data_IF_081669090108
#
_entry.id   IF_081669090108
#
_cell.length_a   1.000
_cell.length_b   1.000
_cell.length_c   1.000
_cell.angle_alpha   90.00
_cell.angle_beta   90.00
_cell.angle_gamma   90.00
#
_symmetry.space_group_name_H-M   'P 1'
#
loop_
_entity.id
_entity.type
_entity.pdbx_description
1 polymer ?
#
# COMPACT_ATOMS: atom_id res chain seq x y z
N UNK A 1 -20.63 -13.28 -3.98
CA UNK A 1 -19.90 -13.64 -4.97
C UNK A 1 -19.14 -12.41 -5.34
N UNK A 2 -17.94 -12.82 -5.60
CA UNK A 2 -17.28 -12.28 -6.12
C UNK A 2 -17.30 -11.20 -7.04
N UNK A 3 -16.36 -9.82 -7.33
CA UNK A 3 -16.59 -8.86 -8.44
C UNK A 3 -16.06 -9.20 -9.61
N UNK A 4 -17.18 -9.55 -10.79
CA UNK A 4 -16.70 -10.41 -11.73
C UNK A 4 -16.55 -9.26 -13.09
N UNK A 5 -17.64 -7.94 -12.99
CA UNK A 5 -17.67 -7.14 -13.63
C UNK A 5 -17.07 -5.62 -13.02
N UNK A 6 -16.60 -4.39 -13.33
CA UNK A 6 -16.67 -3.51 -13.58
C UNK A 6 -17.57 -3.11 -12.65
N UNK A 7 -17.44 -2.48 -11.34
CA UNK A 7 -18.79 -1.63 -10.69
C UNK A 7 -18.68 -0.58 -11.55
N UNK A 8 -20.25 0.06 -11.05
CA UNK A 8 -20.61 1.09 -12.05
C UNK A 8 -20.19 2.82 -11.22
N UNK A 9 -19.12 3.38 -11.36
CA UNK A 9 -18.61 4.52 -10.77
C UNK A 9 -19.18 6.11 -11.04
N UNK A 10 -20.24 6.24 -10.14
CA UNK A 10 -20.44 7.52 -9.79
C UNK A 10 -19.66 8.28 -9.79
N UNK A 11 -19.42 9.76 -10.01
CA UNK A 11 -18.51 10.34 -9.81
C UNK A 11 -19.52 12.25 -8.93
N UNK A 12 -18.98 12.21 -8.00
CA UNK A 12 -19.27 13.11 -6.82
C UNK A 12 -19.10 14.84 -7.53
N UNK A 13 -19.96 15.68 -6.87
CA UNK A 13 -18.57 17.07 -6.79
C UNK A 13 -17.23 17.00 -6.10
N UNK A 14 -16.17 17.65 -6.53
CA UNK A 14 -15.24 17.49 -5.97
C UNK A 14 -14.16 16.52 -5.81
N UNK A 15 -14.87 16.02 -7.12
CA UNK A 15 -13.63 14.68 -7.80
C UNK A 15 -13.76 13.47 -7.08
N UNK A 16 -14.65 13.54 -5.73
CA UNK A 16 -15.40 12.03 -5.48
C UNK A 16 -15.73 11.04 -6.12
N UNK A 17 -15.36 10.07 -5.83
CA UNK A 17 -15.91 8.62 -6.63
C UNK A 17 -16.69 7.72 -5.90
N UNK A 18 -17.59 7.21 -6.32
CA UNK A 18 -18.68 6.23 -5.21
C UNK A 18 -18.91 4.87 -5.95
N UNK A 19 -18.98 3.90 -5.67
CA UNK A 19 -19.31 2.58 -6.67
C UNK A 19 -20.00 1.85 -4.90
N UNK A 20 -20.48 0.93 -5.45
CA UNK A 20 -21.23 -0.12 -4.41
C UNK A 20 -21.40 -1.70 -5.08
N UNK A 21 -21.12 -2.61 -3.89
CA UNK A 21 -21.24 -3.96 -4.41
C UNK A 21 -22.04 -5.01 -3.36
N UNK A 22 -22.73 -5.90 -3.89
CA UNK A 22 -23.52 -6.96 -3.22
C UNK A 22 -22.90 -8.09 -2.69
N UNK A 23 -21.92 -8.29 -2.01
CA UNK A 23 -21.41 -9.61 -1.89
C UNK A 23 -22.29 -10.45 -1.18
N UNK A 24 -22.03 -12.10 -0.67
CA UNK A 24 -23.00 -12.88 0.08
C UNK A 24 -23.28 -12.49 1.32
N UNK A 25 -22.26 -12.16 2.13
CA UNK A 25 -22.77 -11.59 3.77
C UNK A 25 -22.69 -10.07 3.88
N UNK A 26 -22.06 -9.27 2.61
CA UNK A 26 -22.31 -7.85 3.31
C UNK A 26 -22.53 -6.99 2.01
N UNK A 27 -22.85 -5.56 1.91
CA UNK A 27 -22.66 -4.84 1.22
C UNK A 27 -21.15 -4.12 1.14
N UNK A 28 -20.47 -3.42 0.47
CA UNK A 28 -19.53 -2.59 0.51
C UNK A 28 -20.17 -1.13 -0.54
N UNK A 29 -20.27 -0.01 0.21
CA UNK A 29 -20.07 1.17 -0.67
C UNK A 29 -18.70 1.99 0.04
N UNK A 30 -17.96 2.26 -1.36
CA UNK A 30 -16.55 2.82 -1.35
C UNK A 30 -16.94 3.97 -1.76
N UNK A 31 -15.93 5.24 -1.05
CA UNK A 31 -15.68 6.24 -1.33
C UNK A 31 -14.41 6.61 -1.53
N UNK A 32 -14.22 7.09 -2.77
CA UNK A 32 -12.83 7.30 -3.06
C UNK A 32 -12.76 8.69 -2.78
N UNK A 33 -11.91 9.59 -2.37
CA UNK A 33 -10.99 11.05 -2.37
C UNK A 33 -10.35 11.25 -3.26
N UNK A 34 -10.41 12.19 -3.81
CA UNK A 34 -9.08 12.77 -4.62
C UNK A 34 -8.11 12.98 -3.77
N UNK A 35 -6.92 11.98 -4.41
CA UNK A 35 -5.87 12.05 -4.13
C UNK A 35 -4.34 12.90 -4.25
N UNK A 36 -3.36 12.18 -3.74
CA UNK A 36 -2.27 12.58 -4.89
C UNK A 36 -1.92 12.64 -5.95
N UNK A 37 -1.56 13.81 -6.69
CA UNK A 37 -1.53 13.74 -8.19
C UNK A 37 -0.97 12.43 -9.10
N UNK A 38 0.06 12.60 -8.26
CA UNK A 38 0.85 11.32 -8.77
C UNK A 38 0.38 9.89 -8.44
N UNK A 39 -0.88 9.71 -7.79
CA UNK A 39 -1.84 8.41 -7.35
C UNK A 39 -1.51 7.76 -8.96
N UNK A 40 -2.03 7.56 -9.98
CA UNK A 40 -2.01 7.37 -11.03
C UNK A 40 -0.81 6.55 -11.51
N UNK A 41 0.21 6.87 -11.10
CA UNK A 41 1.58 6.50 -11.37
C UNK A 41 2.46 5.89 -10.61
N UNK A 42 2.00 6.25 -9.29
CA UNK A 42 2.90 6.24 -7.80
C UNK A 42 1.75 4.90 -7.07
N UNK A 43 2.21 4.03 -6.76
CA UNK A 43 1.13 3.34 -6.01
C UNK A 43 1.65 3.49 -4.11
N UNK A 44 0.50 4.53 -3.82
CA UNK A 44 0.51 4.63 -2.62
C UNK A 44 -0.63 3.69 -1.41
N UNK A 45 -1.07 2.63 -2.03
CA UNK A 45 -1.79 2.02 -1.24
C UNK A 45 -1.32 0.90 -0.16
N UNK A 46 0.14 0.58 -0.49
CA UNK A 46 1.16 0.00 0.46
C UNK A 46 1.06 0.84 2.00
N UNK A 47 1.24 2.25 1.91
CA UNK A 47 1.24 3.19 3.01
C UNK A 47 -0.25 3.52 3.33
N UNK A 48 -1.29 3.10 2.59
CA UNK A 48 -2.75 3.75 2.68
C UNK A 48 -3.89 2.71 4.04
N UNK A 49 -4.12 3.21 4.68
CA UNK A 49 -4.79 2.87 5.79
C UNK A 49 -6.24 2.03 5.11
N UNK A 50 -6.67 0.80 5.27
CA UNK A 50 -7.58 0.11 4.93
C UNK A 50 -8.30 0.42 6.14
N UNK A 51 -9.50 1.83 5.64
CA UNK A 51 -10.69 1.88 6.57
C UNK A 51 -12.14 1.38 6.63
N UNK A 52 -12.00 0.15 7.16
CA UNK A 52 -13.67 -0.05 7.25
C UNK A 52 -14.54 0.67 8.24
N UNK A 53 -15.83 0.88 7.95
CA UNK A 53 -16.99 1.68 8.44
C UNK A 53 -17.85 1.04 8.15
N UNK A 54 -18.08 0.25 9.50
CA UNK A 54 -19.43 -0.61 10.04
C UNK A 54 -20.47 0.00 10.24
N UNK A 55 -21.29 0.05 9.62
CA UNK A 55 -22.25 1.05 9.54
C UNK A 55 -23.42 0.72 10.12
N UNK A 56 -23.94 1.01 11.11
CA UNK A 56 -25.31 0.68 12.10
C UNK A 56 -26.34 0.29 11.63
N UNK A 57 -26.78 1.07 10.37
CA UNK A 57 -28.13 0.87 9.95
C UNK A 57 -27.38 0.61 8.29
N UNK A 58 -28.42 0.17 7.34
CA UNK A 58 -28.03 0.24 5.77
C UNK A 58 -28.07 1.79 5.06
N UNK A 59 -27.22 1.97 5.06
CA UNK A 59 -27.36 3.80 3.81
C UNK A 59 -27.54 3.22 2.48
N UNK A 60 -27.70 4.57 2.21
CA UNK A 60 -28.09 5.14 0.76
C UNK A 60 -26.72 5.81 0.20
N UNK A 61 -26.76 5.74 -1.13
CA UNK A 61 -25.26 6.40 -1.92
C UNK A 61 -25.05 7.77 -1.07
N UNK A 62 -25.93 8.55 -1.15
CA UNK A 62 -26.00 10.04 -0.49
C UNK A 62 -25.65 9.88 0.63
N UNK A 63 -25.97 9.62 1.92
CA UNK A 63 -25.65 9.04 2.93
C UNK A 63 -24.51 8.63 3.25
N UNK A 64 -24.00 7.28 2.72
CA UNK A 64 -22.66 7.15 2.89
C UNK A 64 -21.64 7.94 2.58
N UNK A 65 -21.73 8.89 1.50
CA UNK A 65 -20.31 9.63 1.07
C UNK A 65 -20.73 10.89 2.19
N UNK A 66 -22.03 11.09 2.69
CA UNK A 66 -22.20 12.43 3.50
C UNK A 66 -21.44 12.22 4.77
N UNK A 67 -21.68 10.61 5.40
CA UNK A 67 -20.87 10.08 6.94
C UNK A 67 -19.71 10.02 6.38
N UNK A 68 -18.86 9.43 5.17
CA UNK A 68 -17.73 9.54 5.40
C UNK A 68 -16.38 10.78 5.63
N UNK A 69 -17.79 11.77 4.69
CA UNK A 69 -16.94 13.36 4.99
C UNK A 69 -17.01 13.90 6.03
N UNK A 70 -18.59 13.65 6.42
CA UNK A 70 -18.43 14.21 7.57
C UNK A 70 -18.44 13.91 8.96
N UNK A 71 -17.50 12.53 8.89
CA UNK A 71 -16.30 12.09 10.38
C UNK A 71 -15.41 12.03 9.75
N UNK A 72 -14.66 12.90 8.57
CA UNK A 72 -13.22 12.92 8.33
C UNK A 72 -12.76 11.65 7.83
N UNK A 73 -13.21 10.75 7.31
CA UNK A 73 -12.08 9.79 6.91
C UNK A 73 -12.08 9.99 5.44
N UNK A 74 -12.55 11.01 4.69
CA UNK A 74 -12.20 11.22 3.47
C UNK A 74 -10.90 11.79 3.71
N UNK A 75 -10.73 12.50 4.44
CA UNK A 75 -9.58 13.85 5.14
C UNK A 75 -8.21 12.78 4.81
N UNK A 76 -8.61 11.21 5.96
CA UNK A 76 -7.69 10.22 5.98
C UNK A 76 -7.20 9.50 4.64
N UNK A 77 -8.41 9.04 4.25
CA UNK A 77 -8.08 8.83 2.60
C UNK A 77 -7.31 9.12 1.78
N UNK A 78 -7.34 10.50 1.96
CA UNK A 78 -7.19 11.29 0.47
C UNK A 78 -5.41 11.95 0.70
N UNK A 79 -5.24 11.08 1.95
CA UNK A 79 -3.84 11.60 2.77
C UNK A 79 -2.87 10.55 1.71
N UNK A 80 -3.64 9.39 1.79
CA UNK A 80 -2.64 8.48 0.96
C UNK A 80 -2.99 7.95 0.25
N UNK A 81 -4.12 8.58 -0.97
CA UNK A 81 -4.33 7.71 -2.13
C UNK A 81 -5.39 6.78 -1.95
N UNK A 82 -6.02 6.53 -0.90
CA UNK A 82 -6.66 5.90 -0.60
C UNK A 82 -8.26 5.49 -0.90
N UNK A 83 -9.32 4.43 0.05
CA UNK A 83 -10.55 5.06 0.19
C UNK A 83 -11.15 4.75 1.43
N UNK A 84 -12.01 4.90 1.51
CA UNK A 84 -13.13 4.53 2.53
C UNK A 84 -14.55 3.17 2.24
N UNK A 85 -14.49 2.13 3.28
CA UNK A 85 -15.23 1.05 2.95
C UNK A 85 -16.20 1.69 3.50
N UNK A 86 -17.53 1.79 3.64
CA UNK A 86 -18.59 1.16 4.26
C UNK A 86 -19.06 0.01 3.80
N UNK A 87 -19.36 -0.42 5.45
CA UNK A 87 -20.00 -2.08 5.40
C UNK A 87 -21.13 -2.05 6.47
N UNK A 88 -22.35 -2.71 5.43
CA UNK A 88 -23.48 -3.46 6.35
C UNK A 88 -23.56 -4.78 5.82
N UNK A 89 -23.95 -5.61 6.94
CA UNK A 89 -24.58 -7.71 6.76
C UNK A 89 -25.72 -6.95 5.41
N UNK A 90 -25.79 -8.63 5.04
CA UNK A 90 -26.54 -8.70 4.23
C UNK A 90 -27.88 -9.75 4.42
N UNK A 91 -27.27 -10.27 5.63
CA UNK A 91 -27.88 -11.54 6.53
C UNK A 91 -29.30 -11.06 7.49
N UNK A 92 -30.01 -12.02 7.32
CA UNK A 92 -31.33 -11.80 8.41
C UNK A 92 -30.48 -11.66 9.97
N UNK A 93 -31.47 -10.39 10.67
CA UNK A 93 -31.03 -10.06 11.82
C UNK A 93 -29.77 -9.24 11.95
N UNK A 94 -28.55 -8.73 10.54
CA UNK A 94 -27.91 -8.00 10.54
C UNK A 94 -26.51 -8.11 11.56
N UNK A 95 -26.30 -7.40 12.16
CA UNK A 95 -24.97 -7.52 13.40
C UNK A 95 -25.09 -8.09 14.44
N UNK A 96 -26.62 -8.79 14.86
CA UNK A 96 -26.94 -9.69 15.86
C UNK A 96 -26.42 -10.74 15.16
N UNK A 97 -26.83 -11.65 14.43
CA UNK A 97 -26.95 -12.55 13.61
C UNK A 97 -24.87 -12.38 13.03
N UNK A 98 -24.24 -11.90 12.93
CA UNK A 98 -23.13 -11.61 11.87
C UNK A 98 -22.11 -12.43 12.82
N UNK A 99 -21.22 -13.08 12.20
CA UNK A 99 -20.63 -14.13 12.37
C UNK A 99 -18.71 -13.39 12.16
N UNK A 100 -17.80 -13.84 12.49
CA UNK A 100 -16.26 -13.88 11.75
C UNK A 100 -16.46 -13.93 10.83
N UNK A 101 -17.26 -14.72 9.87
CA UNK A 101 -17.18 -15.09 8.24
C UNK A 101 -16.97 -13.86 7.58
N UNK A 102 -18.14 -12.84 8.44
CA UNK A 102 -18.42 -11.80 7.20
C UNK A 102 -16.81 -11.29 7.39
N UNK A 103 -16.29 -10.99 8.44
CA UNK A 103 -14.76 -10.02 8.20
C UNK A 103 -13.78 -11.06 7.08
N UNK A 104 -13.88 -12.11 7.28
CA UNK A 104 -12.70 -13.32 6.78
C UNK A 104 -12.98 -12.73 5.16
N UNK A 105 -14.40 -12.92 5.01
CA UNK A 105 -15.24 -12.69 3.42
C UNK A 105 -14.72 -11.41 3.03
N UNK A 106 -15.09 -10.32 3.75
CA UNK A 106 -14.28 -9.17 3.25
C UNK A 106 -12.98 -8.88 2.91
N UNK A 107 -12.30 -9.59 3.97
CA UNK A 107 -10.54 -9.38 3.89
C UNK A 107 -10.49 -9.98 2.40
N UNK A 108 -11.03 -11.05 2.01
CA UNK A 108 -10.94 -11.95 0.77
C UNK A 108 -11.20 -11.58 -0.72
N UNK A 109 -12.15 -10.45 -0.47
CA UNK A 109 -12.73 -9.06 -1.71
C UNK A 109 -11.73 -8.12 -1.42
N UNK A 110 -10.63 -8.24 -1.08
CA UNK A 110 -10.11 -6.87 -0.85
C UNK A 110 -8.58 -6.94 -1.04
N UNK A 111 -7.70 -6.17 -1.68
CA UNK A 111 -6.15 -6.45 -2.04
C UNK A 111 -5.72 -5.30 -2.76
N UNK A 112 -4.66 -5.40 -3.08
CA UNK A 112 -3.13 -4.16 -3.35
C UNK A 112 -2.80 -4.53 -4.69
N UNK A 113 -2.98 -4.33 -5.49
CA UNK A 113 -1.76 -4.46 -6.55
C UNK A 113 -1.43 -3.26 -7.77
N UNK A 114 -0.72 -3.35 -8.39
CA UNK A 114 -0.20 -2.35 -9.21
C UNK A 114 -1.52 -1.50 -10.84
N UNK A 115 -2.64 -2.66 -10.86
CA UNK A 115 -3.30 -2.35 -11.87
C UNK A 115 -5.25 -1.82 -10.88
N UNK A 116 -4.72 -0.55 -10.71
CA UNK A 116 -5.53 0.08 -9.94
C UNK A 116 -6.62 1.35 -10.56
N UNK A 117 -7.83 1.37 -9.92
CA UNK A 117 -8.66 2.45 -10.54
C UNK A 117 -9.65 3.01 -9.58
N UNK A 118 -10.10 3.58 -9.07
CA UNK A 118 -11.25 4.34 -8.12
C UNK A 118 -11.55 3.58 -7.10
N UNK A 119 -10.55 3.01 -6.50
CA UNK A 119 -10.70 2.58 -4.98
C UNK A 119 -11.11 0.88 -5.43
N UNK A 120 -11.24 0.74 -6.66
CA UNK A 120 -11.02 -1.02 -6.70
C UNK A 120 -9.50 -1.59 -7.45
N UNK A 121 -9.25 -2.57 -7.58
CA UNK A 121 -8.26 -3.68 -8.00
C UNK A 121 -8.59 -4.51 -9.14
N UNK A 122 -8.48 -4.27 -10.37
CA UNK A 122 -8.52 -5.19 -11.72
C UNK A 122 -7.14 -6.43 -11.76
N UNK A 123 -7.49 -7.20 -11.16
CA UNK A 123 -6.94 -8.67 -11.17
C UNK A 123 -6.06 -9.02 -12.59
N UNK A 124 -4.51 -9.28 -12.96
CA UNK A 124 -3.80 -9.42 -14.11
C UNK A 124 -2.98 -10.70 -13.73
N UNK A 125 -3.11 -11.88 -14.17
CA UNK A 125 -2.88 -13.32 -14.10
C UNK A 125 -1.20 -12.48 -15.17
N UNK A 126 0.25 -12.27 -14.39
CA UNK A 126 1.10 -11.56 -14.74
C UNK A 126 1.77 -13.44 -15.35
N UNK A 127 1.13 -14.43 -15.56
CA UNK A 127 1.78 -15.44 -16.33
C UNK A 127 1.07 -15.77 -17.71
N UNK A 128 -0.03 -15.47 -17.50
CA UNK A 128 -1.12 -15.92 -18.54
C UNK A 128 -1.39 -13.98 -19.49
N UNK A 129 -1.18 -12.79 -18.69
CA UNK A 129 -1.41 -11.52 -18.95
C UNK A 129 -2.99 -11.79 -18.92
N UNK A 130 -3.87 -12.41 -18.56
CA UNK A 130 -5.10 -12.39 -18.53
C UNK A 130 -5.11 -11.84 -17.48
N UNK A 131 -6.82 -10.45 -17.94
CA UNK A 131 -7.43 -10.09 -17.28
C UNK A 131 -8.43 -10.61 -15.97
N UNK A 132 -8.58 -10.79 -14.84
CA UNK A 132 -9.47 -11.48 -13.94
C UNK A 132 -10.94 -10.52 -13.26
N UNK A 133 -10.94 -10.72 -11.81
CA UNK A 133 -11.75 -10.30 -11.23
C UNK A 133 -11.37 -8.87 -10.39
N UNK A 134 -12.63 -8.31 -10.23
CA UNK A 134 -12.18 -7.04 -9.40
C UNK A 134 -11.99 -7.14 -7.90
N UNK A 135 -11.20 -6.10 -7.30
CA UNK A 135 -11.37 -6.52 -5.55
C UNK A 135 -11.47 -4.77 -5.21
N UNK A 136 -11.49 -5.04 -3.80
CA UNK A 136 -11.53 -3.48 -3.41
C UNK A 136 -10.62 -2.91 -2.48
N UNK A 137 -10.08 -2.02 -2.91
CA UNK A 137 -8.50 -1.60 -3.03
C UNK A 137 -8.66 -1.43 -1.54
N UNK A 138 -7.79 -2.18 -0.78
CA UNK A 138 -7.13 -2.52 0.65
C UNK A 138 -5.94 -3.07 1.30
N UNK A 139 -5.32 -2.34 2.06
CA UNK A 139 -3.85 -3.15 2.61
C UNK A 139 -4.48 -3.85 3.75
N UNK A 140 -4.55 -4.86 3.62
CA UNK A 140 -5.03 -6.17 4.90
C UNK A 140 -4.21 -5.76 6.14
N UNK A 141 -3.05 -5.54 6.24
CA UNK A 141 -1.80 -5.21 7.33
C UNK A 141 -1.91 -3.77 7.72
N UNK A 142 -3.10 -3.06 7.23
CA UNK A 142 -3.32 -2.02 7.31
C UNK A 142 -5.23 -1.79 8.21
N UNK A 143 -5.88 -2.66 8.26
CA UNK A 143 -6.76 -2.82 8.75
C UNK A 143 -7.54 -2.09 9.64
N UNK A 144 -8.27 -1.23 9.58
CA UNK A 144 -8.86 -0.06 10.98
C UNK A 144 -10.56 -0.64 10.67
N UNK A 145 -10.98 -0.87 11.62
CA UNK A 145 -12.40 -0.99 12.13
C UNK A 145 -12.84 -0.07 12.93
N UNK A 146 -13.81 0.68 12.33
CA UNK A 146 -14.96 1.44 12.87
C UNK A 146 -16.16 1.10 13.29
N UNK A 147 -16.85 0.82 13.68
CA UNK A 147 -17.92 0.88 14.74
C UNK A 147 -19.40 1.44 15.49
N UNK A 148 -20.38 1.24 15.19
CA UNK A 148 -21.46 2.05 16.59
C UNK A 148 -22.33 1.36 16.74
N UNK A 149 -23.11 1.34 17.99
CA UNK A 149 -24.12 0.40 18.48
C UNK A 149 -24.21 -0.76 18.08
N UNK A 150 -24.96 -1.16 17.64
CA UNK A 150 -24.87 -2.52 17.22
C UNK A 150 -23.53 -3.46 16.30
N UNK A 151 -22.85 -2.36 15.29
CA UNK A 151 -21.67 -2.43 14.88
C UNK A 151 -20.71 -2.58 15.89
N UNK A 152 -20.45 -2.43 16.63
CA UNK A 152 -19.43 -1.60 17.79
C UNK A 152 -19.21 -3.32 18.67
N UNK A 153 -20.83 -4.01 18.68
CA UNK A 153 -21.08 -4.44 19.46
C UNK A 153 -20.58 -5.72 18.63
N UNK A 154 -20.77 -6.05 17.59
CA UNK A 154 -19.90 -7.29 16.46
C UNK A 154 -18.98 -7.26 16.43
N UNK A 155 -17.93 -5.67 16.19
CA UNK A 155 -16.12 -6.18 16.50
C UNK A 155 -15.94 -6.80 18.02
N UNK A 156 -16.91 -5.91 18.93
CA UNK A 156 -16.17 -6.63 20.42
C UNK A 156 -16.80 -7.92 20.46
N UNK A 157 -17.74 -8.46 20.24
CA UNK A 157 -17.93 -9.70 20.33
C UNK A 157 -17.11 -10.61 19.68
N UNK A 158 -16.81 -10.39 18.02
CA UNK A 158 -16.40 -11.30 17.18
C UNK A 158 -14.43 -11.07 16.86
N UNK A 159 -14.42 -9.98 16.93
CA UNK A 159 -12.88 -9.55 15.74
C UNK A 159 -11.75 -9.18 17.23
N UNK A 160 -12.35 -9.02 18.72
CA UNK A 160 -10.95 -9.15 19.19
C UNK A 160 -10.10 -10.26 20.02
N UNK A 161 -9.78 -11.24 18.98
CA UNK A 161 -9.27 -12.12 18.83
C UNK A 161 -8.41 -12.32 17.86
N UNK A 162 -7.27 -13.12 17.88
CA UNK A 162 -6.58 -13.79 16.37
C UNK A 162 -7.86 -14.57 15.21
N UNK A 163 -7.36 -13.81 14.20
CA UNK A 163 -8.61 -14.01 13.28
C UNK A 163 -7.39 -14.18 11.76
N UNK A 164 -7.13 -15.88 11.00
CA UNK A 164 -6.94 -16.30 10.13
C UNK A 164 -7.82 -16.86 8.85
N UNK A 165 -7.23 -16.30 7.42
CA UNK A 165 -7.52 -15.81 6.71
C UNK A 165 -6.66 -15.77 5.09
N UNK A 166 -7.44 -15.43 4.49
CA UNK A 166 -6.85 -15.07 3.08
C UNK A 166 -5.78 -13.97 3.12
N UNK A 167 -4.41 -14.22 3.64
CA UNK A 167 -3.36 -12.55 3.55
C UNK A 167 -2.88 -12.45 2.31
N UNK A 168 -1.40 -11.55 1.55
CA UNK A 168 -1.03 -10.96 0.73
C UNK A 168 -0.52 -12.37 -0.02
N UNK A 169 -0.10 -13.18 0.21
CA UNK A 169 0.37 -14.89 -0.53
C UNK A 169 0.21 -15.66 -0.32
N UNK A 170 -1.24 -15.92 0.65
CA UNK A 170 -1.91 -17.41 0.74
C UNK A 170 -2.48 -16.95 2.28
N UNK A 171 -2.76 -17.99 2.64
CA UNK A 171 -3.71 -18.37 4.02
C UNK A 171 -2.41 -17.74 5.06
N UNK A 172 -2.98 -16.68 5.85
CA UNK A 172 -1.99 -16.21 7.10
C UNK A 172 -3.01 -15.43 8.11
N UNK A 173 -2.72 -14.82 8.93
CA UNK A 173 -3.66 -14.26 9.91
C UNK A 173 -3.63 -12.27 9.43
N UNK A 174 -5.39 -12.34 9.12
CA UNK A 174 -6.10 -11.18 9.13
C UNK A 174 -6.87 -10.28 10.05
N UNK A 175 -6.37 -10.78 11.44
CA UNK A 175 -6.37 -9.61 12.85
C UNK A 175 -6.24 -8.43 12.52
N UNK A 176 -7.34 -7.57 12.55
CA UNK A 176 -7.12 -6.15 12.64
C UNK A 176 -6.21 -5.53 12.73
N UNK A 177 -5.81 -4.29 12.16
CA UNK A 177 -4.75 -3.37 12.92
C UNK A 177 -5.16 -2.71 14.21
N UNK A 178 -6.03 -2.38 14.42
CA UNK A 178 -6.82 -1.65 15.28
C UNK A 178 -8.58 -1.23 15.04
N UNK A 179 -8.88 -1.09 16.23
CA UNK A 179 -10.66 -0.79 16.21
C UNK A 179 -10.89 0.33 16.74
N UNK A 180 -12.11 1.30 16.76
CA UNK A 180 -12.68 2.53 16.70
C UNK A 180 -14.29 2.07 17.42
N UNK A 181 -14.69 1.68 18.97
CA UNK A 181 -15.69 1.48 19.57
C UNK A 181 -16.77 2.50 20.15
N UNK A 182 -17.65 3.12 19.25
CA UNK A 182 -18.53 4.24 19.82
C UNK A 182 -19.71 3.18 20.54
N UNK A 183 -20.59 3.50 21.75
CA UNK A 183 -22.10 3.21 22.21
C UNK A 183 -22.12 1.73 22.12
N UNK A 184 -21.00 1.00 22.62
CA UNK A 184 -20.96 -0.60 23.01
C UNK A 184 -22.36 -0.55 23.99
N UNK A 185 -23.10 -1.64 23.71
CA UNK A 185 -24.38 -2.28 24.64
C UNK A 185 -23.46 -3.53 25.26
N UNK A 186 -22.55 -4.14 24.82
CA UNK A 186 -22.15 -5.30 25.15
C UNK A 186 -20.54 -5.22 26.64
N UNK A 187 -20.07 -5.59 26.99
CA UNK A 187 -18.92 -5.80 27.59
C UNK A 187 -17.81 -6.31 27.39
N UNK A 188 -16.77 -5.63 26.20
CA UNK A 188 -15.69 -6.42 25.31
C UNK A 188 -15.03 -7.44 26.35
N UNK A 189 -14.70 -8.59 25.28
CA UNK A 189 -13.88 -9.50 26.29
C UNK A 189 -12.60 -9.80 25.57
N UNK A 190 -11.59 -8.78 25.17
CA UNK A 190 -10.23 -9.43 24.40
C UNK A 190 -9.62 -10.42 24.19
N UNK A 191 -9.26 -11.49 23.40
CA UNK A 191 -8.81 -12.77 23.29
C UNK A 191 -7.53 -11.96 22.98
N UNK A 192 -6.80 -10.86 22.36
CA UNK A 192 -6.17 -10.81 21.86
C UNK A 192 -5.34 -9.35 22.57
N UNK A 193 -4.34 -9.04 23.62
CA UNK A 193 -4.18 -7.37 24.16
C UNK A 193 -3.43 -6.63 23.28
N UNK A 194 -3.06 -7.83 22.05
CA UNK A 194 -1.84 -6.28 21.41
C UNK A 194 -2.95 -5.81 19.94
N UNK A 195 -4.68 -5.68 20.28
CA UNK A 195 -5.19 -4.92 18.87
C UNK A 195 -5.49 -3.45 19.70
N UNK A 196 -5.18 -2.33 19.33
CA UNK A 196 -5.71 -1.00 19.76
C UNK A 196 -7.02 -0.67 20.20
N UNK A 197 -7.86 -0.65 21.09
CA UNK A 197 -8.70 0.09 20.92
C UNK A 197 -9.08 1.16 21.12
N UNK A 198 -10.10 2.04 20.49
CA UNK A 198 -9.98 3.62 20.77
C UNK A 198 -11.76 3.39 21.04
N UNK A 199 -11.88 3.63 22.75
CA UNK A 199 -13.35 3.31 23.13
C UNK A 199 -13.53 4.80 23.49
N UNK A 200 -14.86 5.10 22.49
CA UNK A 200 -15.44 6.56 22.54
C UNK A 200 -17.29 6.22 23.71
N UNK A 201 -16.98 7.36 24.24
CA UNK A 201 -18.39 7.67 25.38
C UNK A 201 -18.62 6.48 25.53
N UNK A 202 -18.30 5.49 25.68
CA UNK A 202 -18.90 3.85 26.39
C UNK A 202 -18.62 3.97 27.97
N UNK A 203 -19.69 3.26 28.65
CA UNK A 203 -19.78 3.25 29.46
C UNK A 203 -18.33 3.70 30.60
N UNK A 204 -18.33 3.26 32.19
CA UNK A 204 -16.79 3.08 32.81
C UNK A 204 -17.09 1.32 33.35
N UNK A 205 -17.70 0.74 32.89
CA UNK A 205 -17.61 -0.82 32.63
C UNK A 205 -17.40 -1.21 31.93
N UNK A 206 -17.66 -0.69 30.24
CA UNK A 206 -16.92 -1.49 29.54
C UNK A 206 -15.86 -0.51 29.79
N UNK A 207 -15.54 0.99 29.17
CA UNK A 207 -13.74 1.25 29.46
C UNK A 207 -13.10 0.59 30.43
N UNK A 208 -13.04 0.67 31.46
CA UNK A 208 -12.75 -0.44 32.79
C UNK A 208 -12.31 -1.84 31.98
N UNK A 209 -13.46 -2.47 31.56
CA UNK A 209 -13.07 -3.99 30.65
C UNK A 209 -11.92 -4.32 29.46
N UNK A 210 -12.49 -2.76 28.96
CA UNK A 210 -11.26 -2.68 27.44
C UNK A 210 -9.37 -2.21 28.31
N UNK A 211 -9.24 -1.22 29.39
CA UNK A 211 -8.25 -1.23 30.15
C UNK A 211 -7.80 -2.28 30.28
N UNK A 212 -8.49 -3.29 31.07
CA UNK A 212 -8.00 -4.32 31.50
C UNK A 212 -7.69 -5.69 30.43
N UNK A 213 -8.24 -5.52 29.33
CA UNK A 213 -8.10 -6.73 28.54
C UNK A 213 -7.33 -6.33 27.32
N UNK A 214 -7.10 -5.00 26.91
CA UNK A 214 -5.75 -4.45 26.00
C UNK A 214 -4.62 -3.78 26.53
N UNK A 215 -3.34 -3.92 25.94
CA UNK A 215 -2.48 -3.46 25.92
C UNK A 215 -2.38 -2.12 25.65
N UNK A 216 -3.33 -1.46 24.63
CA UNK A 216 -3.48 -0.55 24.30
C UNK A 216 -4.61 0.04 24.01
N UNK A 217 -5.35 0.47 25.10
CA UNK A 217 -6.58 0.79 25.38
C UNK A 217 -6.75 2.73 25.16
N UNK A 218 -7.61 2.90 24.34
CA UNK A 218 -7.19 5.06 24.53
C UNK A 218 -8.77 5.11 24.58
N UNK A 219 -9.15 5.74 25.32
CA UNK A 219 -10.74 6.19 26.11
C UNK A 219 -10.51 7.86 25.59
N UNK A 220 -11.79 8.06 25.10
CA UNK A 220 -12.41 9.18 24.50
C UNK A 220 -13.76 9.61 25.04
N UNK A 221 -14.02 11.09 25.35
CA UNK A 221 -15.34 11.52 25.58
C UNK A 221 -15.21 12.47 24.85
N UNK A 222 -14.86 12.17 23.24
CA UNK A 222 -15.69 12.91 22.09
C UNK A 222 -15.29 12.63 20.60
N UNK A 223 -15.71 12.01 19.53
CA UNK A 223 -15.16 11.54 18.40
C UNK A 223 -14.38 12.45 17.68
N UNK A 224 -13.27 11.62 17.12
CA UNK A 224 -12.40 12.81 16.60
C UNK A 224 -11.52 11.74 15.88
N UNK A 225 -12.05 11.24 14.55
CA UNK A 225 -11.42 10.00 13.72
C UNK A 225 -10.03 10.15 12.95
N UNK A 226 -10.20 11.52 12.60
CA UNK A 226 -8.72 11.95 12.09
C UNK A 226 -7.71 12.31 13.22
N UNK A 227 -7.83 12.38 14.53
CA UNK A 227 -6.91 12.56 15.58
C UNK A 227 -6.94 11.09 15.83
N UNK A 228 -7.76 10.32 16.11
CA UNK A 228 -7.40 9.01 16.82
C UNK A 228 -6.45 8.08 15.22
N UNK A 229 -6.99 8.53 14.45
CA UNK A 229 -6.09 7.91 13.04
C UNK A 229 -4.35 8.03 13.53
N UNK A 230 -4.59 10.19 12.94
CA UNK A 230 -2.90 10.02 13.53
C UNK A 230 -2.46 9.80 14.72
N UNK A 231 -2.94 9.92 15.69
CA UNK A 231 -2.27 9.28 17.26
C UNK A 231 -2.13 7.59 17.49
N UNK A 232 -3.00 6.72 16.85
CA UNK A 232 -3.23 5.79 17.46
C UNK A 232 -2.89 4.76 16.19
N UNK A 233 -3.56 4.74 15.18
CA UNK A 233 -3.56 3.68 14.26
C UNK A 233 -2.28 3.83 13.12
N UNK A 234 -2.51 4.83 12.33
CA UNK A 234 -1.54 5.66 11.86
C UNK A 234 -0.07 5.47 12.53
N UNK A 235 0.16 4.87 13.59
CA UNK A 235 1.48 4.57 13.86
C UNK A 235 1.67 3.26 14.04
N UNK A 236 0.97 2.16 13.20
CA UNK A 236 1.41 1.03 13.59
C UNK A 236 1.05 0.11 12.05
N UNK A 237 1.28 -0.74 12.02
CA UNK A 237 0.82 -1.90 10.62
C UNK A 237 0.77 -3.32 12.02
N UNK A 238 -0.27 -4.24 11.27
CA UNK A 238 -0.01 -5.59 11.69
C UNK A 238 0.69 -6.45 9.93
N UNK A 239 1.98 -6.30 10.55
CA UNK A 239 2.58 -7.44 9.61
C UNK A 239 2.65 -8.90 10.01
N UNK A 240 2.03 -9.49 9.06
CA UNK A 240 1.67 -11.16 9.33
C UNK A 240 1.35 -11.51 10.87
N UNK A 241 1.13 -10.54 11.79
CA UNK A 241 -0.33 -10.95 12.72
C UNK A 241 0.17 -10.34 14.00
N UNK A 242 1.85 -9.62 13.29
CA UNK A 242 2.68 -8.93 14.41
C UNK A 242 2.27 -7.36 14.62
N UNK A 243 1.85 -6.96 15.57
CA UNK A 243 1.80 -5.01 15.33
C UNK A 243 3.18 -4.95 15.64
N UNK A 244 3.36 -4.36 14.65
CA UNK A 244 4.63 -3.02 14.70
C UNK A 244 4.20 -1.85 14.24
N UNK A 245 5.49 -0.88 15.12
CA UNK A 245 5.33 0.14 15.00
C UNK A 245 5.99 0.71 13.86
N UNK A 246 5.10 1.75 13.12
CA UNK A 246 5.79 2.24 12.01
C UNK A 246 6.11 3.84 12.43
N UNK A 247 7.17 4.22 12.38
CA UNK A 247 7.73 5.81 12.40
C UNK A 247 6.87 6.78 11.60
N UNK A 248 6.61 7.80 12.06
CA UNK A 248 6.86 9.02 10.75
C UNK A 248 8.00 9.85 10.50
N UNK A 249 8.16 9.04 9.31
CA UNK A 249 9.98 9.55 8.51
C UNK A 249 9.88 10.26 9.26
N UNK A 250 9.78 11.79 8.44
CA UNK A 250 9.58 13.28 8.83
C UNK A 250 9.91 13.17 10.27
N UNK A 251 9.80 12.81 11.20
CA UNK A 251 10.47 13.03 12.99
C UNK A 251 12.04 12.83 12.98
N UNK A 252 12.86 11.41 12.02
CA UNK A 252 13.22 11.44 12.13
C UNK A 252 14.44 12.15 10.80
N UNK A 253 13.82 13.43 10.29
CA UNK A 253 14.23 13.87 9.29
C UNK A 253 14.67 13.18 8.11
N UNK A 254 13.81 12.15 7.60
CA UNK A 254 13.83 11.40 6.35
C UNK A 254 12.65 11.90 5.63
N UNK A 255 13.24 12.73 3.97
CA UNK A 255 12.19 13.09 3.13
C UNK A 255 11.86 11.85 2.40
N UNK A 256 10.43 12.07 2.31
CA UNK A 256 9.95 11.25 1.18
C UNK A 256 9.58 11.99 -0.08
N UNK A 257 9.97 12.26 -1.38
CA UNK A 257 9.89 12.84 -2.29
C UNK A 257 8.72 12.05 -3.44
N UNK A 258 7.80 11.66 -3.75
CA UNK A 258 7.12 11.07 -4.39
C UNK A 258 7.69 11.92 -6.16
N UNK A 259 7.60 11.22 -6.84
CA UNK A 259 7.74 12.15 -8.30
C UNK A 259 7.23 11.06 -9.18
N UNK A 260 7.82 11.34 -10.76
CA UNK A 260 7.76 11.12 -11.83
C UNK A 260 8.20 11.49 -13.34
N UNK A 261 9.28 10.88 -13.98
CA UNK A 261 9.85 11.70 -15.03
C UNK A 261 9.08 10.93 -16.54
N UNK A 262 9.22 11.92 -17.32
CA UNK A 262 8.99 11.43 -18.90
C UNK A 262 9.95 10.57 -19.43
N UNK A 263 10.16 9.84 -20.03
CA UNK A 263 11.02 8.98 -21.01
C UNK A 263 11.04 8.92 -21.82
N UNK A 264 11.39 8.89 -23.20
CA UNK A 264 11.42 8.38 -24.44
C UNK A 264 11.04 6.84 -24.46
N UNK A 265 10.07 6.30 -24.83
CA UNK A 265 9.75 4.73 -25.02
C UNK A 265 10.79 4.12 -26.37
N UNK A 266 11.81 2.85 -25.69
CA UNK A 266 12.48 2.26 -26.67
C UNK A 266 11.87 1.88 -27.37
N UNK A 267 12.42 1.27 -28.91
CA UNK A 267 12.07 0.52 -29.34
C UNK A 267 12.13 -0.99 -28.99
N UNK A 268 12.63 -1.56 -28.34
CA UNK A 268 12.37 -2.58 -27.48
C UNK A 268 11.42 -3.03 -26.26
N UNK A 269 10.62 -1.84 -25.60
CA UNK A 269 9.81 -1.79 -24.74
C UNK A 269 8.51 -2.49 -24.85
N UNK A 270 8.28 -3.69 -24.28
CA UNK A 270 7.11 -4.92 -24.51
C UNK A 270 6.27 -4.65 -23.34
N UNK A 271 6.60 -3.43 -22.49
CA UNK A 271 5.59 -3.26 -21.40
C UNK A 271 3.97 -2.49 -21.58
N UNK A 272 3.46 -1.68 -20.29
CA UNK A 272 2.08 -1.43 -21.17
C UNK A 272 2.65 -0.02 -21.85
N UNK A 273 3.18 0.81 -22.21
CA UNK A 273 3.67 1.77 -22.84
C UNK A 273 4.18 1.45 -24.40
N UNK A 274 4.10 0.49 -24.52
CA UNK A 274 4.84 -0.49 -25.68
C UNK A 274 4.25 0.52 -27.03
N UNK A 275 5.18 1.03 -27.99
CA UNK A 275 4.75 1.56 -29.19
C UNK A 275 4.44 3.03 -28.86
N UNK A 276 4.37 3.80 -27.69
CA UNK A 276 3.97 5.19 -27.35
C UNK A 276 5.77 5.93 -27.87
N UNK A 277 5.50 6.88 -27.76
CA UNK A 277 6.62 7.99 -28.33
C UNK A 277 7.43 8.03 -27.25
N UNK A 278 6.55 8.35 -26.16
CA UNK A 278 7.62 8.80 -24.57
C UNK A 278 6.17 8.10 -23.36
N UNK A 279 6.80 7.56 -22.24
CA UNK A 279 5.88 7.08 -20.89
C UNK A 279 6.64 7.85 -19.75
N UNK A 280 5.74 7.77 -18.93
CA UNK A 280 6.02 7.93 -17.34
C UNK A 280 6.92 6.88 -16.68
N UNK A 281 7.98 7.50 -16.23
CA UNK A 281 8.21 6.32 -15.22
C UNK A 281 8.28 7.20 -13.76
N UNK A 282 7.18 6.57 -12.16
CA UNK A 282 6.55 6.69 -11.13
C UNK A 282 8.19 6.31 -10.40
N UNK A 283 8.70 7.04 -9.36
CA UNK A 283 9.47 7.07 -8.42
C UNK A 283 9.24 7.63 -6.90
N UNK A 284 9.72 7.16 -6.10
CA UNK A 284 10.18 7.69 -4.67
C UNK A 284 11.61 7.90 -4.17
N UNK A 285 12.01 9.36 -4.42
CA UNK A 285 13.21 9.90 -3.49
C UNK A 285 13.12 9.75 -1.99
N UNK A 286 14.04 8.89 -1.81
CA UNK A 286 14.12 9.04 -0.25
C UNK A 286 15.72 9.25 0.20
N UNK A 287 15.81 10.32 1.40
CA UNK A 287 16.79 10.83 1.79
C UNK A 287 16.81 11.55 3.21
N UNK A 288 17.85 11.54 3.96
CA UNK A 288 17.74 12.74 4.86
C UNK A 288 18.02 14.02 4.68
N UNK A 289 17.20 15.13 5.13
CA UNK A 289 16.77 16.38 4.79
C UNK A 289 18.35 16.95 4.68
N UNK A 290 19.32 16.45 5.41
CA UNK A 290 20.59 17.55 5.39
C UNK A 290 21.70 16.73 4.30
N UNK A 291 21.25 15.67 3.31
CA UNK A 291 21.93 14.95 2.78
C UNK A 291 22.84 15.61 2.01
N UNK A 292 22.15 16.35 1.06
CA UNK A 292 23.06 17.13 -0.30
C UNK A 292 23.44 18.34 0.55
N UNK A 293 23.93 19.09 1.97
CA UNK A 293 24.98 19.82 2.96
C UNK A 293 25.96 19.85 2.18
N UNK A 294 26.64 18.62 2.14
CA UNK A 294 28.04 18.58 1.74
C UNK A 294 28.60 17.73 0.54
N UNK A 295 27.99 17.91 -0.39
CA UNK A 295 28.38 17.62 -1.98
C UNK A 295 27.26 16.32 -2.68
N UNK A 296 28.35 16.47 -3.38
CA UNK A 296 27.48 14.69 -4.06
C UNK A 296 27.33 13.36 -3.01
N UNK A 297 26.49 12.89 -3.62
CA UNK A 297 26.58 11.56 -2.40
C UNK A 297 25.86 10.60 -2.99
N UNK A 298 26.23 9.17 -2.91
CA UNK A 298 25.60 8.14 -3.25
C UNK A 298 24.22 7.70 -4.01
N UNK A 299 24.17 7.12 -5.14
CA UNK A 299 22.81 6.72 -5.44
C UNK A 299 22.25 5.47 -5.68
N UNK A 300 21.52 5.19 -4.89
CA UNK A 300 21.39 3.35 -4.87
C UNK A 300 19.64 3.10 -5.38
N UNK A 301 19.46 2.71 -6.44
CA UNK A 301 18.21 2.51 -7.05
C UNK A 301 17.61 1.31 -6.27
N UNK A 302 16.08 1.26 -6.02
CA UNK A 302 15.61 0.07 -5.26
C UNK A 302 14.74 -0.65 -6.29
N UNK A 303 14.51 -1.43 -6.59
CA UNK A 303 13.82 -2.59 -7.74
C UNK A 303 12.66 -3.34 -6.51
N UNK A 304 11.70 -3.07 -6.48
CA UNK A 304 10.71 -4.23 -6.09
C UNK A 304 10.38 -5.20 -6.41
N UNK A 305 9.62 -6.20 -5.56
CA UNK A 305 9.18 -7.53 -6.24
C UNK A 305 7.90 -7.50 -7.19
N UNK A 306 7.35 -8.46 -7.42
CA UNK A 306 6.22 -8.90 -8.17
C UNK A 306 5.21 -8.54 -7.19
N UNK A 307 3.84 -7.84 -7.37
CA UNK A 307 2.69 -7.50 -6.69
C UNK A 307 3.49 -6.50 -5.60
N UNK A 308 3.70 -6.05 -5.36
CA UNK A 308 4.64 -4.75 -4.06
C UNK A 308 4.43 -3.35 -5.08
N UNK A 309 4.96 -2.78 -4.45
CA UNK A 309 5.51 -1.58 -5.14
C UNK A 309 6.75 -0.67 -4.52
N UNK A 310 6.98 0.85 -5.57
CA UNK A 310 8.04 1.37 -4.67
C UNK A 310 7.84 2.00 -3.21
N UNK A 311 6.59 2.18 -2.52
CA UNK A 311 6.55 2.01 -1.21
C UNK A 311 7.18 0.73 -0.41
N UNK A 312 6.62 -0.49 -1.34
CA UNK A 312 6.69 -1.68 -0.16
C UNK A 312 7.94 -1.82 -0.12
N UNK A 313 9.01 -1.82 -1.53
CA UNK A 313 10.33 -1.99 -1.27
C UNK A 313 10.96 -0.59 -0.08
N UNK A 314 11.00 0.22 -0.14
CA UNK A 314 11.03 1.09 0.95
C UNK A 314 10.60 0.98 2.28
N UNK A 315 9.13 0.63 2.87
CA UNK A 315 8.60 0.89 4.13
C UNK A 315 8.90 -0.72 4.34
N UNK A 316 8.91 -2.00 4.06
CA UNK A 316 8.52 -3.13 4.54
C UNK A 316 9.86 -3.79 4.33
N UNK A 317 10.61 -3.56 3.52
CA UNK A 317 11.99 -4.25 3.57
C UNK A 317 13.34 -3.84 4.36
N UNK A 318 12.72 -2.02 4.60
CA UNK A 318 13.60 -1.17 5.63
C UNK A 318 14.03 -0.64 4.83
N UNK A 319 14.55 -0.69 3.38
CA UNK A 319 15.99 0.27 3.00
C UNK A 319 16.04 1.91 3.65
N UNK A 320 14.84 2.23 3.45
CA UNK A 320 14.32 3.54 4.26
C UNK A 320 15.90 3.70 5.59
N UNK A 321 15.79 2.80 6.48
CA UNK A 321 16.31 2.95 7.60
C UNK A 321 18.45 2.51 7.14
N UNK A 322 18.34 2.21 6.06
CA UNK A 322 19.31 1.30 5.79
C UNK A 322 20.28 2.83 4.67
N UNK A 323 19.15 3.39 4.29
CA UNK A 323 19.46 5.08 3.65
C UNK A 323 19.66 5.76 4.66
N UNK A 324 19.02 6.50 5.46
CA UNK A 324 19.27 6.84 6.74
C UNK A 324 20.68 6.62 7.10
N UNK A 325 20.78 5.64 7.73
CA UNK A 325 22.08 5.16 8.43
C UNK A 325 23.40 5.15 7.90
N UNK A 326 23.52 4.91 6.17
CA UNK A 326 24.43 4.84 5.67
C UNK A 326 24.54 5.89 4.79
N UNK A 327 23.86 7.24 4.93
CA UNK A 327 23.44 8.48 3.92
C UNK A 327 23.80 7.95 2.78
N UNK A 328 22.88 7.47 1.84
CA UNK A 328 23.21 7.75 0.37
C UNK A 328 21.83 8.33 -0.52
N UNK A 329 21.36 8.54 -1.17
CA UNK A 329 19.86 9.08 -1.66
C UNK A 329 19.56 7.62 -2.60
N UNK A 330 18.24 7.32 -1.76
CA UNK A 330 17.58 5.52 -2.12
C UNK A 330 16.26 6.29 -3.30
N UNK A 331 16.50 5.73 -4.26
CA UNK A 331 15.68 6.35 -5.04
C UNK A 331 14.35 4.12 -5.88
N UNK A 332 13.27 4.44 -4.76
CA UNK A 332 12.43 3.53 -5.44
C UNK A 332 12.04 3.58 -6.76
N UNK A 333 11.56 2.13 -7.72
CA UNK A 333 11.31 2.74 -8.50
C UNK A 333 9.86 1.86 -8.95
N UNK A 334 9.05 2.53 -9.65
CA UNK A 334 7.51 2.10 -9.26
C UNK A 334 7.40 1.34 -10.77
N UNK A 335 6.80 0.07 -10.75
CA UNK A 335 5.90 -0.85 -12.02
C UNK A 335 7.65 -1.16 -13.10
N UNK A 336 8.64 -1.21 -12.47
CA UNK A 336 9.93 -0.94 -13.36
C UNK A 336 10.19 -1.95 -14.25
N UNK A 337 9.84 -2.88 -14.55
CA UNK A 337 9.48 -3.76 -15.59
C UNK A 337 9.08 -3.30 -16.58
N UNK A 338 7.94 -2.73 -16.71
CA UNK A 338 7.45 -1.65 -18.09
C UNK A 338 8.63 -0.84 -18.96
N UNK A 339 9.78 -0.32 -18.06
CA UNK A 339 10.47 0.20 -18.74
C UNK A 339 11.57 -0.28 -18.93
N UNK A 340 12.57 -0.47 -19.90
CA UNK A 340 14.07 -1.30 -20.43
C UNK A 340 14.69 -0.80 -20.12
N UNK A 341 16.05 -1.56 -19.68
CA UNK A 341 17.35 -0.77 -19.50
C UNK A 341 17.88 0.49 -20.04
N UNK A 342 17.67 0.53 -21.47
CA UNK A 342 17.58 1.98 -22.13
C UNK A 342 16.83 3.14 -21.86
N UNK A 343 16.08 3.26 -21.27
CA UNK A 343 15.02 3.90 -20.52
C UNK A 343 15.16 4.14 -19.08
N UNK A 344 15.90 3.59 -18.25
CA UNK A 344 16.08 3.16 -17.19
C UNK A 344 17.54 4.18 -17.30
N UNK A 345 18.53 4.36 -18.24
CA UNK A 345 19.81 5.09 -18.38
C UNK A 345 18.92 6.45 -18.55
N UNK A 346 18.12 6.86 -19.14
CA UNK A 346 17.49 8.17 -18.98
C UNK A 346 16.44 8.95 -18.28
N UNK A 347 16.30 7.83 -17.22
CA UNK A 347 16.26 8.01 -15.72
C UNK A 347 17.12 8.85 -14.80
N UNK A 348 18.13 7.75 -14.83
CA UNK A 348 19.41 8.02 -14.23
C UNK A 348 19.99 9.42 -14.42
N UNK A 349 20.18 9.32 -15.42
CA UNK A 349 20.55 10.82 -16.25
C UNK A 349 19.18 12.03 -15.50
N UNK A 350 18.17 11.69 -15.36
CA UNK A 350 16.98 12.48 -15.03
C UNK A 350 17.76 12.72 -13.49
N UNK A 351 17.60 11.56 -12.53
CA UNK A 351 18.40 11.89 -10.83
C UNK A 351 19.48 12.58 -11.22
N UNK A 352 20.53 12.29 -11.71
CA UNK A 352 21.75 13.16 -12.01
C UNK A 352 21.67 14.66 -12.06
N UNK A 353 20.73 14.91 -12.92
CA UNK A 353 20.19 16.47 -13.12
C UNK A 353 19.50 16.70 -11.39
N UNK A 354 18.96 16.12 -11.34
CA UNK A 354 17.69 16.57 -10.26
C UNK A 354 18.36 16.41 -8.81
N UNK A 355 19.08 15.69 -8.70
CA UNK A 355 20.13 15.56 -7.00
C UNK A 355 21.27 15.58 -7.81
N UNK A 356 22.10 16.21 -6.80
CA UNK A 356 23.85 15.85 -6.08
C UNK A 356 24.06 14.46 -6.34
N UNK A 357 24.16 14.10 -7.25
CA UNK A 357 24.61 12.67 -7.43
C UNK A 357 26.36 12.22 -7.54
N UNK A 358 26.62 11.42 -6.82
CA UNK A 358 28.07 11.04 -7.11
C UNK A 358 27.68 10.01 -7.61
N UNK A 359 28.54 10.29 -9.67
CA UNK A 359 28.33 9.30 -10.63
C UNK A 359 29.65 8.30 -10.48
N UNK A 360 30.46 8.59 -9.56
CA UNK A 360 31.22 7.02 -9.10
C UNK A 360 30.53 5.79 -8.40
N UNK A 361 29.85 6.45 -7.51
CA UNK A 361 29.07 5.57 -6.38
C UNK A 361 27.32 5.52 -7.15
N UNK A 362 26.94 4.93 -7.96
CA UNK A 362 25.45 4.82 -8.43
C UNK A 362 25.29 2.96 -8.25
N UNK A 363 24.55 2.30 -7.52
CA UNK A 363 24.58 1.51 -7.67
C UNK A 363 22.80 0.72 -8.13
N UNK A 364 22.68 -0.85 -8.11
CA UNK A 364 21.47 -1.19 -8.29
C UNK A 364 20.90 -2.00 -7.05
N UNK A 365 19.59 -2.26 -6.91
CA UNK A 365 19.75 -3.66 -6.04
C UNK A 365 18.02 -3.85 -6.37
N UNK A 366 17.29 -5.59 -6.12
CA UNK A 366 16.28 -5.05 -5.98
C UNK A 366 15.96 -7.10 -5.62
N UNK A 367 14.49 -7.30 -5.61
CA UNK A 367 13.97 -8.46 -4.99
C UNK A 367 13.16 -9.48 -6.24
N UNK A 368 13.60 -10.46 -5.96
CA UNK A 368 12.81 -11.36 -7.53
C UNK A 368 12.95 -10.60 -8.61
N UNK A 369 11.72 -10.04 -9.02
CA UNK A 369 11.10 -8.76 -10.03
C UNK A 369 12.54 -7.76 -10.32
N UNK A 370 12.79 -7.27 -8.89
CA UNK A 370 13.90 -6.37 -8.99
C UNK A 370 15.11 -6.88 -9.21
N UNK A 371 15.39 -7.53 -8.88
CA UNK A 371 16.85 -8.57 -9.01
C UNK A 371 16.82 -8.90 -10.35
N UNK A 372 15.89 -9.06 -11.19
CA UNK A 372 15.92 -9.51 -12.61
C UNK A 372 16.01 -7.97 -12.79
N UNK A 373 15.48 -6.86 -12.49
CA UNK A 373 15.77 -5.33 -13.35
C UNK A 373 17.56 -4.95 -13.00
N UNK A 374 17.84 -5.21 -11.51
CA UNK A 374 18.87 -5.27 -11.72
C UNK A 374 20.06 -5.55 -12.58
N UNK A 375 19.76 -7.36 -12.38
CA UNK A 375 20.36 -7.79 -13.52
C UNK A 375 20.54 -7.51 -15.32
N UNK A 376 19.39 -6.69 -15.87
CA UNK A 376 19.30 -6.13 -16.85
C UNK A 376 19.87 -4.98 -16.95
N UNK A 377 19.88 -4.32 -16.20
CA UNK A 377 20.84 -3.09 -16.05
C UNK A 377 22.43 -3.60 -15.94
N UNK A 378 22.86 -4.28 -15.21
CA UNK A 378 24.00 -4.74 -15.56
C UNK A 378 24.76 -5.41 -16.68
N UNK A 379 23.88 -5.96 -17.17
CA UNK A 379 24.46 -6.19 -18.22
C UNK A 379 24.26 -5.72 -19.80
N UNK A 380 23.61 -4.70 -19.93
CA UNK A 380 23.30 -3.89 -21.37
C UNK A 380 24.24 -2.68 -20.70
N UNK A 381 24.25 -2.17 -19.33
CA UNK A 381 25.05 -1.00 -18.74
C UNK A 381 26.08 -0.98 -17.55
N UNK A 382 26.86 -1.76 -17.78
CA UNK A 382 27.92 -2.25 -16.37
C UNK A 382 28.68 -1.26 -16.08
N UNK A 383 29.00 0.20 -16.97
CA UNK A 383 29.39 0.78 -16.58
C UNK A 383 28.90 2.26 -15.44
N UNK A 384 28.05 2.09 -15.66
CA UNK A 384 26.75 3.18 -14.93
C UNK A 384 26.99 3.08 -13.40
N UNK A 385 27.69 1.15 -13.07
CA UNK A 385 27.41 0.90 -11.71
C UNK A 385 28.67 0.94 -10.84
N UNK A 386 28.73 1.05 -10.13
CA UNK A 386 29.84 1.08 -8.86
C UNK A 386 29.88 -0.47 -7.99
N UNK A 387 28.29 -1.14 -8.01
CA UNK A 387 28.33 -2.22 -7.49
C UNK A 387 26.87 -2.56 -7.80
N UNK A 388 26.05 -4.13 -7.59
CA UNK A 388 24.79 -4.35 -7.44
C UNK A 388 24.71 -5.63 -6.57
N UNK A 389 23.55 -5.27 -6.10
CA UNK A 389 23.33 -6.21 -5.17
C UNK A 389 21.59 -7.14 -5.58
N UNK A 390 21.90 -7.79 -6.74
CA UNK A 390 20.72 -8.52 -7.08
C UNK A 390 19.92 -9.69 -6.39
N UNK A 391 19.02 -9.85 -6.11
CA UNK A 391 18.07 -10.87 -4.98
C UNK A 391 17.45 -11.97 -5.68
N UNK A 392 17.72 -12.95 -5.42
CA UNK A 392 16.19 -13.97 -5.54
C UNK A 392 15.76 -14.03 -7.18
N UNK A 393 15.58 -13.74 -8.22
CA UNK A 393 15.85 -13.75 -9.46
C UNK A 393 16.80 -13.58 -10.56
N UNK A 394 17.04 -14.09 -11.63
CA UNK A 394 17.16 -13.47 -12.89
C UNK A 394 16.77 -13.70 -14.22
N UNK A 395 17.12 -13.32 -15.32
CA UNK A 395 16.59 -13.84 -16.85
C UNK A 395 18.03 -14.68 -17.55
N UNK A 396 17.53 -15.24 -18.05
CA UNK A 396 18.75 -15.97 -19.05
C UNK A 396 19.64 -14.77 -19.66
N UNK A 397 21.26 -14.64 -19.54
CA UNK A 397 21.87 -14.03 -19.93
C UNK A 397 21.65 -13.47 -21.40
N UNK A 398 21.76 -12.71 -21.67
CA UNK A 398 21.64 -12.49 -23.19
C UNK A 398 20.29 -11.72 -23.65
N UNK A 399 19.20 -12.30 -22.38
CA UNK A 399 17.64 -11.59 -22.40
C UNK A 399 17.23 -10.38 -21.30
N UNK A 400 16.31 -9.94 -22.34
CA UNK A 400 16.14 -8.69 -21.26
C UNK A 400 14.91 -8.62 -20.45
N UNK A 401 14.06 -7.89 -19.82
CA UNK A 401 12.75 -7.76 -18.46
C UNK A 401 12.01 -8.49 -19.50
N UNK A 402 12.05 -8.34 -20.88
CA UNK A 402 10.60 -8.84 -21.69
C UNK A 402 10.93 -10.84 -22.03
N UNK A 403 12.38 -10.98 -21.74
CA UNK A 403 12.89 -12.53 -22.15
C UNK A 403 13.05 -12.32 -23.39
N UNK A 404 13.55 -11.35 -24.03
CA UNK A 404 13.84 -10.97 -25.54
C UNK A 404 15.32 -11.18 -25.60
N UNK A 405 15.99 -10.90 -26.96
CA UNK A 405 17.14 -10.64 -27.28
C UNK A 405 17.72 -9.06 -26.69
N UNK A 406 19.14 -8.74 -25.95
CA UNK A 406 19.78 -7.65 -25.47
C UNK A 406 19.18 -6.73 -26.46
N UNK A 407 18.96 -5.32 -26.70
CA UNK A 407 19.14 -4.36 -28.08
C UNK A 407 20.52 -3.93 -28.24
N UNK A 408 21.49 -4.01 -27.26
CA UNK A 408 22.83 -4.15 -27.64
C UNK A 408 23.45 -4.83 -27.22
N UNK A 409 24.97 -4.97 -27.28
CA UNK A 409 25.86 -6.03 -26.95
C UNK A 409 25.94 -6.33 -25.15
N UNK A 410 25.88 -7.38 -24.35
CA UNK A 410 26.04 -7.70 -23.14
C UNK A 410 27.55 -7.42 -22.97
N UNK A 411 27.77 -7.13 -21.34
CA UNK A 411 28.83 -7.48 -20.65
C UNK A 411 29.10 -8.38 -20.74
N UNK A 412 30.63 -8.17 -21.32
CA UNK A 412 30.94 -9.79 -21.33
C UNK A 412 33.25 -9.66 -20.60
N UNK A 413 33.28 -7.81 -20.33
CA UNK A 413 34.58 -7.11 -19.84
C UNK A 413 34.99 -6.37 -18.84
N UNK A 414 33.99 -5.75 -18.40
CA UNK A 414 33.78 -4.53 -17.34
C UNK A 414 33.05 -5.65 -16.54
N UNK A 415 34.23 -5.61 -15.21
CA UNK A 415 33.89 -6.17 -14.12
C UNK A 415 32.99 -5.19 -12.65
N UNK A 416 31.91 -5.65 -12.44
CA UNK A 416 31.26 -4.55 -11.34
C UNK A 416 31.49 -5.74 -9.93
N UNK A 417 31.58 -5.19 -9.04
CA UNK A 417 31.22 -5.66 -7.64
C UNK A 417 29.41 -6.20 -7.29
N UNK A 418 29.54 -7.71 -7.03
CA UNK A 418 27.91 -8.16 -6.60
C UNK A 418 28.15 -8.85 -5.89
N UNK A 419 27.39 -7.96 -4.57
CA UNK A 419 26.73 -8.65 -3.41
C UNK A 419 25.44 -9.71 -4.02
N UNK A 420 25.81 -11.24 -3.56
CA UNK A 420 24.83 -12.07 -3.63
C UNK A 420 24.72 -13.02 -2.69
#
# INVERSE_FOLDING_TARGET
MAMKEMPHVRREPGGMKYWEHTFDRFRAQVVVPEGDALADIVNFGFAAPYLLLFTEKKLNSEEAVAFAEEKGFTEIAAKYSGSVVLVYPTGEGGWESADEQLFIDLVAESRIQQYYEDGFIKSRNRFTGEWGEYFIRGAIFRTCLYGWGSSADYIARCLLKKIDGLYLWGPGEITPLGVSLAGLSVVPKPERRDIPIVSICNTPEIEKAIAEGSDYAFLRDEEDYVRDFREVFGRYKRWCGVLCEEPELSEYGMVEEPACVTVTTSKDNLGDDAGTETHRIGYIAWHAKDLFDNGPVPLVLAFHGGGDSALHIAHVSGWWRVAMRNRFLLVTVENHLNSTATEMVEFINHLKQKYPVDESRIYASGFSMGGCKSWDLFQEYPSLFAALAPMDATFEVGLNVFGKEAPCEINSSVPVPVFY
#
